data_IF_754484409665
#
_entry.id   IF_754484409665
#
_cell.length_a   1.000
_cell.length_b   1.000
_cell.length_c   1.000
_cell.angle_alpha   90.00
_cell.angle_beta   90.00
_cell.angle_gamma   90.00
#
_symmetry.space_group_name_H-M   'P 1'
#
loop_
_entity.id
_entity.type
_entity.pdbx_description
1 polymer ?
#
# COMPACT_ATOMS: atom_id res chain seq x y z
N UNK A 1 -66.13 36.13 12.20
CA UNK A 1 -64.87 35.98 11.05
C UNK A 1 -64.32 34.52 12.25
N UNK A 2 -63.37 33.75 11.23
CA UNK A 2 -63.74 32.76 10.80
C UNK A 2 -62.33 31.64 12.22
N UNK A 3 -63.02 31.39 13.17
CA UNK A 3 -62.01 30.10 14.06
C UNK A 3 -61.87 29.09 13.32
N UNK A 4 -60.36 28.78 13.49
CA UNK A 4 -59.01 27.34 13.12
C UNK A 4 -58.55 26.84 14.13
N UNK A 5 -59.31 25.77 14.18
CA UNK A 5 -58.55 24.20 15.25
C UNK A 5 -57.21 24.01 14.90
N UNK A 6 -56.28 23.67 15.89
CA UNK A 6 -55.01 22.94 15.28
C UNK A 6 -55.33 21.72 16.36
N UNK A 7 -55.05 20.40 15.77
CA UNK A 7 -55.18 19.01 15.63
C UNK A 7 -54.00 18.15 16.21
N UNK A 8 -54.47 17.82 17.78
CA UNK A 8 -54.35 16.12 18.03
C UNK A 8 -52.78 15.95 18.14
N UNK A 9 -52.00 15.62 18.67
CA UNK A 9 -51.00 14.53 19.06
C UNK A 9 -51.27 13.31 18.66
N UNK A 10 -50.34 12.68 17.97
CA UNK A 10 -50.67 11.40 17.34
C UNK A 10 -48.82 10.40 18.44
N UNK A 11 -49.66 9.51 18.59
CA UNK A 11 -48.93 8.67 19.15
C UNK A 11 -48.04 7.90 18.77
N UNK A 12 -46.40 7.70 19.14
CA UNK A 12 -45.72 6.72 18.62
C UNK A 12 -45.41 5.91 19.32
N UNK A 13 -45.67 4.69 18.44
CA UNK A 13 -45.04 3.15 19.14
C UNK A 13 -43.79 3.18 18.81
N UNK A 14 -43.42 1.85 19.61
CA UNK A 14 -42.10 1.72 19.51
C UNK A 14 -41.89 -0.04 18.83
N UNK A 15 -40.74 0.29 17.55
CA UNK A 15 -40.72 -0.90 16.68
C UNK A 15 -39.91 -2.10 17.34
N UNK A 16 -40.25 -3.37 17.32
CA UNK A 16 -39.36 -4.06 17.90
C UNK A 16 -38.12 -4.51 17.13
N UNK A 17 -36.93 -4.33 17.79
CA UNK A 17 -35.73 -4.96 17.01
C UNK A 17 -35.89 -6.89 16.95
N UNK A 18 -36.55 -7.12 16.11
CA UNK A 18 -36.19 -8.66 15.56
C UNK A 18 -34.10 -9.17 16.07
N UNK A 19 -33.85 -9.93 16.49
CA UNK A 19 -32.92 -10.28 16.24
C UNK A 19 -32.87 -11.32 15.11
N UNK A 20 -32.16 -11.20 14.58
CA UNK A 20 -31.78 -11.81 12.99
C UNK A 20 -30.59 -12.79 13.64
N UNK A 21 -30.54 -14.36 13.70
CA UNK A 21 -29.72 -15.20 13.83
C UNK A 21 -28.31 -14.89 12.63
N UNK A 22 -27.46 -14.87 13.36
CA UNK A 22 -26.22 -14.82 12.36
C UNK A 22 -25.98 -15.75 11.54
N UNK A 23 -25.53 -16.22 10.17
CA UNK A 23 -25.55 -17.16 9.38
C UNK A 23 -24.09 -18.15 9.73
N UNK A 24 -24.36 -18.87 9.41
CA UNK A 24 -22.72 -19.96 10.13
C UNK A 24 -21.88 -19.92 8.91
N UNK A 25 -20.40 -20.06 8.98
CA UNK A 25 -19.29 -19.75 8.55
C UNK A 25 -19.36 -20.44 7.24
N UNK A 26 -19.82 -21.05 6.48
CA UNK A 26 -20.14 -21.74 5.49
C UNK A 26 -21.08 -20.89 4.46
N UNK A 27 -21.95 -20.10 4.71
CA UNK A 27 -22.93 -19.67 4.10
C UNK A 27 -22.28 -17.85 3.99
N UNK A 28 -21.70 -17.25 5.13
CA UNK A 28 -20.58 -16.26 5.03
C UNK A 28 -19.31 -16.22 3.92
N UNK A 29 -19.15 -17.93 4.15
CA UNK A 29 -18.04 -17.68 2.99
C UNK A 29 -18.29 -17.41 1.30
N UNK A 30 -19.76 -17.96 1.08
CA UNK A 30 -20.43 -17.63 -0.47
C UNK A 30 -21.03 -16.54 -0.46
N UNK A 31 -21.33 -15.91 0.50
CA UNK A 31 -21.31 -14.21 0.30
C UNK A 31 -19.97 -13.62 -0.16
N UNK A 32 -18.64 -13.75 0.31
CA UNK A 32 -17.56 -13.15 0.05
C UNK A 32 -17.15 -13.03 -1.15
N UNK A 33 -17.51 -13.83 -1.82
CA UNK A 33 -17.10 -14.29 -3.49
C UNK A 33 -18.23 -13.66 -4.86
N UNK A 34 -19.66 -13.25 -3.83
CA UNK A 34 -20.13 -11.98 -4.64
C UNK A 34 -19.92 -10.84 -4.09
N UNK A 35 -18.81 -10.09 -3.32
CA UNK A 35 -18.79 -8.91 -2.54
C UNK A 35 -17.26 -8.56 -3.58
N UNK A 36 -16.83 -9.39 -4.25
CA UNK A 36 -15.14 -9.11 -4.89
C UNK A 36 -15.20 -9.01 -6.00
N UNK A 37 -16.64 -8.31 -6.76
CA UNK A 37 -16.26 -9.02 -8.22
C UNK A 37 -16.46 -10.36 -8.37
N UNK A 38 -16.87 -11.24 -9.75
CA UNK A 38 -17.01 -12.24 -10.32
C UNK A 38 -15.12 -12.15 -10.77
N UNK A 39 -13.86 -11.28 -10.19
CA UNK A 39 -12.96 -11.84 -10.12
C UNK A 39 -12.33 -13.63 -9.72
N UNK A 40 -12.80 -14.61 -10.28
CA UNK A 40 -12.16 -15.58 -9.61
C UNK A 40 -11.10 -15.52 -8.64
N UNK A 41 -11.53 -15.88 -7.21
CA UNK A 41 -10.22 -16.15 -6.58
C UNK A 41 -9.53 -17.47 -6.97
N UNK A 42 -8.45 -16.74 -7.85
CA UNK A 42 -7.51 -18.24 -8.21
C UNK A 42 -7.04 -18.61 -6.36
N UNK A 43 -7.46 -19.98 -7.03
CA UNK A 43 -6.77 -20.56 -5.31
C UNK A 43 -5.01 -21.07 -6.26
N UNK A 44 -4.38 -20.92 -5.22
CA UNK A 44 -2.95 -21.24 -5.63
C UNK A 44 -3.08 -22.49 -5.27
N UNK A 45 -1.91 -23.46 -6.40
CA UNK A 45 -1.91 -24.76 -6.01
C UNK A 45 -0.91 -24.35 -5.32
N UNK A 46 -0.92 -25.11 -3.78
CA UNK A 46 0.39 -25.19 -2.76
C UNK A 46 0.91 -26.70 -2.52
N UNK A 47 2.52 -27.05 -2.42
CA UNK A 47 3.08 -27.87 -2.18
C UNK A 47 3.87 -27.96 -1.44
N UNK A 48 4.36 -28.76 -0.89
CA UNK A 48 6.22 -28.36 0.05
C UNK A 48 6.82 -28.45 -1.50
N UNK A 49 7.58 -26.82 -1.69
CA UNK A 49 8.33 -26.51 -3.17
C UNK A 49 9.42 -28.21 -3.53
N UNK A 50 9.38 -28.00 -4.81
CA UNK A 50 10.79 -28.96 -4.98
C UNK A 50 11.81 -28.31 -4.98
N UNK A 51 12.60 -29.17 -4.59
CA UNK A 51 14.45 -29.02 -4.50
C UNK A 51 14.89 -27.67 -5.74
N UNK A 52 14.31 -27.86 -6.75
CA UNK A 52 14.35 -26.90 -8.05
C UNK A 52 13.87 -25.46 -7.38
N UNK A 53 12.73 -25.62 -7.54
CA UNK A 53 11.45 -24.54 -7.30
C UNK A 53 12.60 -24.17 -6.03
N UNK A 54 12.65 -24.40 -4.92
CA UNK A 54 13.68 -23.62 -3.96
C UNK A 54 14.67 -22.81 -4.19
N UNK A 55 15.35 -23.89 -5.45
CA UNK A 55 16.70 -23.52 -6.13
C UNK A 55 16.45 -22.37 -6.97
N UNK A 56 15.39 -21.98 -7.46
CA UNK A 56 14.98 -20.98 -8.20
C UNK A 56 14.79 -19.79 -7.83
N UNK A 57 14.22 -19.97 -6.53
CA UNK A 57 14.19 -18.73 -5.83
C UNK A 57 15.01 -18.37 -4.75
N UNK A 58 16.26 -18.93 -4.90
CA UNK A 58 17.15 -18.61 -3.98
C UNK A 58 18.14 -17.74 -4.74
N UNK A 59 18.48 -17.99 -5.89
CA UNK A 59 19.59 -17.73 -6.93
C UNK A 59 19.39 -16.70 -7.63
N UNK A 60 17.69 -15.96 -7.14
CA UNK A 60 17.32 -15.16 -7.83
C UNK A 60 18.27 -13.54 -7.25
N UNK A 61 18.06 -12.67 -8.44
CA UNK A 61 18.81 -10.69 -7.92
C UNK A 61 17.27 -10.33 -7.41
N UNK A 62 17.00 -9.67 -6.24
CA UNK A 62 16.34 -8.92 -6.11
C UNK A 62 16.76 -7.27 -6.29
N UNK A 63 15.59 -6.91 -6.91
CA UNK A 63 15.48 -5.28 -7.10
C UNK A 63 14.89 -4.10 -5.49
N UNK A 64 15.29 -5.13 -4.80
CA UNK A 64 14.89 -4.62 -3.17
C UNK A 64 15.01 -2.89 -3.44
N UNK A 65 13.82 -1.94 -3.17
CA UNK A 65 14.04 -0.48 -2.61
C UNK A 65 13.41 -0.42 -1.55
N UNK A 66 14.36 0.37 -0.51
CA UNK A 66 14.32 0.84 0.94
C UNK A 66 14.93 2.23 0.81
N UNK A 67 14.59 2.93 2.36
CA UNK A 67 15.31 4.32 2.53
C UNK A 67 16.93 4.11 2.39
N UNK A 68 17.28 2.77 2.55
CA UNK A 68 18.71 2.62 2.67
C UNK A 68 19.37 2.27 1.04
N UNK A 69 18.46 2.11 0.45
CA UNK A 69 19.20 2.52 -1.01
C UNK A 69 18.99 3.92 -1.62
N UNK A 70 18.68 5.01 -1.01
CA UNK A 70 18.62 6.21 -1.34
C UNK A 70 19.79 6.80 -0.49
N UNK A 71 20.38 7.72 -1.42
CA UNK A 71 21.38 8.51 -1.16
C UNK A 71 21.50 9.09 0.91
N UNK A 72 22.62 9.61 1.31
CA UNK A 72 21.88 9.92 2.41
C UNK A 72 20.84 11.60 3.09
N UNK A 73 20.98 12.30 1.55
CA UNK A 73 20.36 13.53 1.76
C UNK A 73 18.82 13.47 1.25
N UNK A 74 18.96 12.26 0.12
CA UNK A 74 17.24 11.98 0.36
C UNK A 74 16.84 11.41 1.22
N UNK A 75 17.75 10.26 1.69
CA UNK A 75 16.94 9.45 2.88
C UNK A 75 16.52 10.42 3.83
N UNK A 76 17.31 11.33 3.99
CA UNK A 76 16.78 12.52 5.06
C UNK A 76 15.94 12.95 4.79
N UNK A 77 15.33 13.18 3.27
CA UNK A 77 14.15 13.85 2.87
C UNK A 77 13.03 13.38 2.52
N UNK A 78 13.01 11.61 2.53
CA UNK A 78 11.95 10.92 2.52
C UNK A 78 11.46 10.67 4.23
N UNK A 79 12.68 10.49 4.86
CA UNK A 79 11.85 10.43 6.64
C UNK A 79 11.09 11.79 6.69
N UNK A 80 11.76 13.11 6.98
CA UNK A 80 10.59 14.27 6.90
C UNK A 80 9.25 14.44 6.27
N UNK A 81 9.68 13.95 4.53
CA UNK A 81 8.29 13.36 4.36
C UNK A 81 7.21 12.48 5.03
N UNK A 82 7.91 11.66 5.06
CA UNK A 82 7.10 10.58 5.59
C UNK A 82 6.38 10.67 7.27
N UNK A 83 7.31 11.82 8.25
CA UNK A 83 6.99 12.18 9.09
C UNK A 83 5.76 12.98 9.64
N UNK A 84 5.76 14.27 8.33
CA UNK A 84 4.70 14.81 7.92
C UNK A 84 3.81 14.28 7.42
N UNK A 85 3.34 12.98 6.48
CA UNK A 85 2.55 12.80 5.94
C UNK A 85 1.68 11.69 7.02
N UNK A 86 2.67 11.32 8.45
CA UNK A 86 1.73 10.82 9.43
C UNK A 86 1.70 11.83 10.23
N UNK A 87 1.82 12.85 10.90
CA UNK A 87 1.36 13.78 11.47
C UNK A 87 -0.02 14.65 11.08
N UNK A 88 -0.05 14.50 9.50
CA UNK A 88 -1.13 15.01 8.77
C UNK A 88 -2.48 14.18 8.77
N UNK A 89 -2.12 12.93 8.22
CA UNK A 89 -3.29 11.96 8.83
C UNK A 89 -3.42 11.80 9.76
N UNK A 90 -2.90 11.78 11.19
CA UNK A 90 -2.93 11.60 12.56
C UNK A 90 -3.89 12.81 12.50
N UNK A 91 -3.61 14.08 12.25
CA UNK A 91 -4.08 15.04 12.92
C UNK A 91 -5.80 15.58 12.08
N UNK A 92 -5.84 14.89 11.06
CA UNK A 92 -7.30 14.73 10.40
C UNK A 92 -7.87 13.72 11.18
N UNK A 93 -7.65 12.51 11.29
CA UNK A 93 -8.24 11.40 11.96
C UNK A 93 -8.98 11.95 13.56
N UNK A 94 -7.89 12.60 14.36
CA UNK A 94 -7.74 13.25 15.39
C UNK A 94 -9.04 14.70 15.66
N UNK A 95 -9.05 15.09 14.14
CA UNK A 95 -10.18 16.28 13.80
C UNK A 95 -11.25 15.36 13.52
N UNK A 96 -11.22 14.58 13.17
CA UNK A 96 -13.16 14.25 12.88
C UNK A 96 -13.73 13.72 14.13
N UNK A 97 -12.75 13.00 15.10
CA UNK A 97 -13.58 12.51 16.41
C UNK A 97 -13.49 14.13 16.92
N UNK A 98 -12.56 15.20 17.36
CA UNK A 98 -13.35 16.45 18.03
C UNK A 98 -12.29 17.86 17.02
N UNK A 99 -13.19 17.90 16.82
CA UNK A 99 -13.30 19.06 15.45
C UNK A 99 -12.42 20.18 16.25
N UNK A 100 -13.66 20.30 17.75
CA UNK A 100 -12.32 21.83 18.39
C UNK A 100 -11.37 21.65 18.99
N UNK A 101 -11.08 20.63 19.44
CA UNK A 101 -9.78 20.30 19.69
C UNK A 101 -8.56 20.37 18.60
N UNK A 102 -8.69 20.18 17.66
CA UNK A 102 -7.75 19.31 16.50
C UNK A 102 -8.61 20.32 14.82
N UNK A 103 -8.27 21.53 15.06
CA UNK A 103 -9.30 22.32 14.10
C UNK A 103 -8.34 21.88 12.91
N UNK A 104 -8.53 21.92 11.48
CA UNK A 104 -7.97 21.63 10.37
C UNK A 104 -8.31 23.31 9.59
N UNK A 105 -7.05 23.62 9.15
CA UNK A 105 -7.19 24.82 7.90
C UNK A 105 -8.05 25.24 7.50
N UNK A 106 -8.57 26.68 7.10
CA UNK A 106 -9.81 26.62 6.49
C UNK A 106 -9.41 27.14 4.88
N UNK A 107 -8.39 27.18 5.11
CA UNK A 107 -7.59 27.07 3.59
C UNK A 107 -7.78 25.94 2.84
N UNK A 108 -8.93 25.89 1.70
CA UNK A 108 -9.28 24.61 0.61
C UNK A 108 -8.00 23.53 0.24
N UNK A 109 -6.77 24.79 -0.06
CA UNK A 109 -5.32 24.46 -0.54
C UNK A 109 -4.47 23.99 0.35
N UNK A 110 -4.67 23.89 1.64
CA UNK A 110 -3.55 23.11 3.21
C UNK A 110 -3.95 21.66 2.38
N UNK A 111 -2.46 21.48 3.70
CA UNK A 111 -1.83 19.95 3.27
C UNK A 111 -2.86 19.17 4.44
N UNK A 112 -3.78 20.18 5.26
CA UNK A 112 -4.57 19.32 5.90
C UNK A 112 -5.81 19.65 5.33
N UNK A 113 -6.10 20.28 4.25
CA UNK A 113 -7.50 20.14 3.55
C UNK A 113 -7.94 18.86 2.71
N UNK A 114 -6.27 18.64 1.91
CA UNK A 114 -5.81 17.77 1.18
C UNK A 114 -5.68 16.13 1.29
N UNK A 115 -4.96 16.11 2.99
CA UNK A 115 -5.25 14.59 3.79
C UNK A 115 -6.97 14.82 4.57
N UNK A 116 -7.76 15.63 4.49
CA UNK A 116 -9.00 15.10 5.06
C UNK A 116 -9.62 14.37 3.36
N UNK A 117 -9.60 15.64 2.37
CA UNK A 117 -10.46 14.95 0.92
C UNK A 117 -10.04 13.84 0.91
N UNK A 118 -8.63 12.47 1.25
CA UNK A 118 -7.72 11.33 0.89
C UNK A 118 -8.69 10.17 1.94
N UNK A 119 -8.65 10.96 3.22
CA UNK A 119 -9.24 10.20 4.42
C UNK A 119 -10.95 10.09 4.20
N UNK A 120 -11.52 10.90 3.84
CA UNK A 120 -13.24 10.90 3.71
C UNK A 120 -13.67 9.20 2.86
N UNK A 121 -13.30 8.82 1.74
CA UNK A 121 -13.76 7.31 1.58
C UNK A 121 -12.91 6.90 2.23
N UNK A 122 -12.76 6.41 3.36
CA UNK A 122 -11.90 5.29 3.76
C UNK A 122 -13.04 4.45 4.52
N UNK A 123 -13.38 3.35 4.52
CA UNK A 123 -14.52 2.95 5.32
C UNK A 123 -14.58 3.19 7.22
N UNK A 124 -16.02 2.66 7.28
CA UNK A 124 -16.35 3.33 8.65
C UNK A 124 -15.74 1.81 9.77
N UNK A 125 -15.37 0.86 9.18
CA UNK A 125 -14.58 0.05 9.90
C UNK A 125 -13.29 0.26 9.83
N UNK A 126 -12.52 0.99 9.02
CA UNK A 126 -11.12 0.81 9.20
C UNK A 126 -11.21 2.49 9.71
N UNK A 127 -11.73 3.35 9.69
CA UNK A 127 -11.60 4.67 11.20
C UNK A 127 -11.89 4.30 12.30
N UNK A 128 -12.77 2.99 12.69
CA UNK A 128 -12.94 2.50 14.02
C UNK A 128 -11.63 2.03 14.84
N UNK A 129 -10.88 1.22 13.57
CA UNK A 129 -9.57 0.91 14.25
C UNK A 129 -8.51 2.42 14.68
N UNK A 130 -8.66 2.81 13.87
CA UNK A 130 -7.53 3.76 13.87
C UNK A 130 -8.04 4.71 15.08
N UNK A 131 -9.30 5.04 15.34
CA UNK A 131 -9.64 5.53 16.79
C UNK A 131 -9.69 5.05 17.93
N UNK A 132 -9.35 3.23 18.04
CA UNK A 132 -8.97 3.02 18.95
C UNK A 132 -6.72 3.25 19.42
N UNK A 133 -6.49 2.98 18.63
CA UNK A 133 -5.34 3.66 18.63
C UNK A 133 -4.83 4.63 18.48
N UNK A 134 -5.34 5.69 18.23
CA UNK A 134 -5.85 6.94 18.69
C UNK A 134 -5.91 7.36 20.16
N UNK A 135 -6.52 6.13 20.63
CA UNK A 135 -6.73 6.75 22.47
C UNK A 135 -4.98 6.30 23.23
N UNK A 136 -3.70 5.37 22.57
CA UNK A 136 -3.15 4.84 23.03
C UNK A 136 -2.05 5.91 22.68
N UNK A 137 -1.49 6.50 23.53
CA UNK A 137 -0.37 8.12 23.37
C UNK A 137 1.20 7.10 23.28
N UNK A 138 1.26 6.02 23.69
CA UNK A 138 2.30 5.33 23.13
C UNK A 138 2.02 4.77 21.73
N UNK A 139 1.29 4.72 20.96
CA UNK A 139 1.02 4.12 19.62
C UNK A 139 1.76 5.69 18.49
N UNK A 140 1.02 7.09 19.27
CA UNK A 140 0.98 8.51 18.51
C UNK A 140 2.34 8.40 18.65
N UNK A 141 3.32 8.06 19.87
CA UNK A 141 4.26 8.43 20.11
C UNK A 141 5.48 7.89 19.06
N UNK A 142 4.98 6.43 18.85
CA UNK A 142 5.79 5.65 17.69
C UNK A 142 5.87 6.32 16.50
N UNK A 143 4.88 6.46 16.13
CA UNK A 143 4.77 6.65 14.84
C UNK A 143 4.94 7.70 14.18
N UNK A 144 4.41 9.05 15.45
CA UNK A 144 4.98 10.66 14.82
C UNK A 144 6.28 10.69 14.84
N UNK A 145 7.89 9.19 15.56
CA UNK A 145 9.08 10.02 15.31
C UNK A 145 9.89 11.01 15.72
N UNK A 146 10.23 11.70 15.32
CA UNK A 146 10.90 12.73 15.22
C UNK A 146 10.22 13.75 16.03
N UNK A 147 8.57 14.09 15.23
CA UNK A 147 7.59 14.73 15.38
C UNK A 147 6.63 14.38 16.37
N UNK A 148 7.44 13.52 17.51
CA UNK A 148 6.13 13.27 18.31
C UNK A 148 6.22 14.34 19.68
N UNK A 149 6.69 15.68 19.81
CA UNK A 149 6.47 16.82 20.79
C UNK A 149 5.93 17.66 19.51
N UNK A 150 5.38 17.67 18.68
CA UNK A 150 4.84 18.41 17.60
C UNK A 150 3.38 18.69 18.36
N UNK A 151 3.14 19.57 18.33
CA UNK A 151 1.39 20.14 18.56
C UNK A 151 0.11 20.16 17.57
N UNK A 152 -0.11 18.91 17.68
CA UNK A 152 -1.56 18.57 16.55
C UNK A 152 -2.62 19.82 16.75
N UNK A 153 -2.57 20.31 17.59
CA UNK A 153 -3.76 21.32 17.81
C UNK A 153 -3.51 22.50 17.15
N UNK A 154 -2.30 22.53 17.17
CA UNK A 154 -2.26 23.95 15.91
C UNK A 154 -2.17 23.83 14.52
N UNK A 155 -2.11 24.63 13.58
CA UNK A 155 -2.16 24.22 12.00
C UNK A 155 -0.62 23.94 11.87
N UNK A 156 -0.91 22.75 10.96
CA UNK A 156 0.41 22.18 10.55
C UNK A 156 0.99 22.54 9.22
N UNK A 157 1.87 23.78 9.18
CA UNK A 157 2.18 24.40 7.85
C UNK A 157 3.50 24.01 7.67
N UNK A 158 3.67 24.16 6.29
CA UNK A 158 5.34 23.90 5.48
C UNK A 158 6.40 23.72 6.84
N UNK A 159 6.69 25.16 7.12
CA UNK A 159 7.33 25.08 8.28
C UNK A 159 7.14 24.65 9.53
N UNK A 160 6.40 24.60 9.99
CA UNK A 160 5.91 23.24 11.30
C UNK A 160 6.24 22.04 11.29
N UNK A 161 6.52 21.44 9.74
CA UNK A 161 6.42 20.56 9.18
C UNK A 161 7.95 19.97 8.59
N UNK A 162 8.58 21.19 9.05
CA UNK A 162 10.28 21.17 8.81
C UNK A 162 10.48 20.56 7.64
N UNK A 163 9.99 20.54 6.12
CA UNK A 163 10.13 19.92 5.13
C UNK A 163 11.25 21.10 4.64
N UNK A 164 12.68 20.50 3.95
CA UNK A 164 13.52 21.18 3.52
C UNK A 164 13.37 21.73 2.42
N UNK A 165 13.50 22.93 2.08
CA UNK A 165 13.46 23.61 0.78
C UNK A 165 13.28 23.42 -0.30
N UNK A 166 14.81 22.13 0.03
CA UNK A 166 15.16 21.33 -1.77
C UNK A 166 14.56 20.12 -1.70
N UNK A 167 13.39 19.42 -1.05
CA UNK A 167 12.22 18.57 -1.22
C UNK A 167 10.96 19.60 -1.79
N UNK A 168 11.20 20.87 -1.80
CA UNK A 168 10.00 21.65 -2.36
C UNK A 168 10.49 22.18 -3.74
N UNK A 169 11.77 22.11 -4.09
CA UNK A 169 12.27 23.04 -5.25
C UNK A 169 11.26 21.92 -6.38
N UNK A 170 10.70 22.52 -7.26
CA UNK A 170 9.00 21.61 -8.27
C UNK A 170 10.11 20.96 -9.12
N UNK A 171 11.09 20.06 -9.02
CA UNK A 171 11.86 18.96 -9.92
C UNK A 171 10.56 18.57 -11.09
N UNK A 172 10.70 18.64 -12.23
CA UNK A 172 10.29 18.06 -13.63
C UNK A 172 10.88 16.76 -12.79
N UNK A 173 9.94 15.40 -12.85
CA UNK A 173 9.94 13.91 -12.28
C UNK A 173 11.32 13.78 -13.85
N UNK A 174 12.63 14.57 -13.48
CA UNK A 174 14.09 13.73 -14.48
C UNK A 174 14.19 13.05 -14.21
N UNK A 175 14.46 12.10 -15.17
CA UNK A 175 15.11 10.55 -15.15
C UNK A 175 16.35 10.56 -13.98
N UNK A 176 16.17 9.43 -13.36
CA UNK A 176 17.01 8.89 -11.72
C UNK A 176 18.30 8.47 -12.86
N UNK A 177 19.12 8.94 -11.86
CA UNK A 177 20.48 8.20 -12.74
C UNK A 177 20.04 6.55 -12.55
N UNK A 178 20.43 6.06 -13.25
CA UNK A 178 20.59 4.58 -13.43
C UNK A 178 21.66 4.33 -12.22
N UNK A 179 20.98 3.43 -11.28
CA UNK A 179 21.85 2.70 -9.78
C UNK A 179 22.22 1.26 -10.39
N UNK A 180 22.51 0.78 -11.18
CA UNK A 180 22.46 -0.48 -11.63
C UNK A 180 23.69 -0.35 -13.50
N UNK A 181 24.21 -1.29 -12.85
CA UNK A 181 25.09 -1.95 -13.56
C UNK A 181 23.82 -1.76 -15.42
N UNK A 182 24.76 -1.27 -16.61
CA UNK A 182 24.60 -0.91 -18.01
C UNK A 182 23.68 -2.27 -18.29
N UNK A 183 22.21 -2.63 -18.67
CA UNK A 183 22.33 -4.16 -19.19
C UNK A 183 22.39 -4.21 -20.34
N UNK A 184 22.71 -4.86 -21.14
CA UNK A 184 23.86 -5.14 -22.49
C UNK A 184 22.73 -4.13 -23.54
N UNK A 185 23.62 -3.53 -24.19
CA UNK A 185 22.93 -2.63 -25.56
C UNK A 185 21.83 -2.99 -25.88
N UNK A 186 20.49 -2.62 -26.38
CA UNK A 186 19.65 -3.66 -27.10
C UNK A 186 19.64 -3.60 -28.45
N UNK A 187 19.58 -4.41 -29.06
CA UNK A 187 19.58 -5.34 -30.88
C UNK A 187 18.77 -4.20 -31.09
N UNK A 188 18.95 -3.76 -32.20
CA UNK A 188 18.20 -2.92 -33.11
C UNK A 188 17.09 -3.61 -34.37
N UNK A 189 16.18 -4.61 -33.82
CA UNK A 189 15.63 -5.48 -34.51
C UNK A 189 13.93 -4.94 -34.05
N UNK A 190 13.51 -4.50 -35.49
CA UNK A 190 12.38 -3.92 -35.68
C UNK A 190 11.03 -4.32 -34.16
N UNK A 191 10.98 -2.74 -33.74
CA UNK A 191 10.71 -3.23 -32.38
C UNK A 191 9.05 -2.89 -31.76
N UNK A 192 8.91 -4.42 -31.59
CA UNK A 192 7.15 -4.43 -31.32
C UNK A 192 7.38 -3.48 -29.98
N UNK A 193 6.52 -2.69 -30.34
CA UNK A 193 6.13 -1.40 -29.64
C UNK A 193 5.16 -2.06 -28.31
N UNK A 194 6.08 -2.58 -27.01
CA UNK A 194 5.66 -2.41 -26.05
C UNK A 194 4.89 -1.34 -25.51
N UNK A 195 3.22 -1.25 -25.21
CA UNK A 195 3.26 0.00 -24.57
C UNK A 195 2.35 -0.24 -23.29
N UNK A 196 2.78 -1.76 -22.31
CA UNK A 196 2.05 -1.69 -21.42
C UNK A 196 2.77 -2.91 -20.64
N UNK A 197 3.49 -2.24 -19.08
CA UNK A 197 4.23 -3.45 -18.17
C UNK A 197 3.29 -3.77 -17.47
N UNK A 198 3.03 -5.42 -16.84
CA UNK A 198 2.81 -6.14 -16.13
C UNK A 198 3.69 -6.14 -15.10
N UNK A 199 3.04 -6.29 -13.76
CA UNK A 199 3.67 -7.17 -12.83
C UNK A 199 3.21 -8.22 -12.40
N UNK A 200 3.07 -9.43 -12.04
CA UNK A 200 2.68 -11.15 -11.41
C UNK A 200 3.22 -11.19 -10.93
N UNK A 201 2.68 -12.05 -10.13
CA UNK A 201 2.91 -12.61 -8.65
C UNK A 201 3.08 -13.78 -9.53
N UNK A 202 3.97 -14.86 -8.87
CA UNK A 202 4.73 -16.30 -9.32
C UNK A 202 4.45 -17.21 -8.31
N UNK A 203 4.94 -16.70 -6.95
CA UNK A 203 5.44 -18.03 -5.68
C UNK A 203 5.20 -16.82 -4.79
N UNK A 204 4.39 -17.57 -3.77
CA UNK A 204 5.02 -17.31 -2.35
C UNK A 204 5.57 -18.58 -1.44
N UNK A 205 6.50 -18.47 -0.70
CA UNK A 205 7.18 -19.53 0.31
C UNK A 205 7.31 -18.75 1.26
N UNK A 206 6.69 -19.46 2.36
CA UNK A 206 6.82 -19.49 3.49
C UNK A 206 8.26 -20.09 4.09
N UNK A 207 8.96 -19.14 4.09
CA UNK A 207 10.53 -20.22 4.88
C UNK A 207 9.85 -20.78 6.07
N UNK A 208 9.72 -19.64 7.50
CA UNK A 208 9.52 -20.03 8.72
C UNK A 208 8.18 -19.26 8.79
N UNK A 209 7.64 -19.82 9.94
CA UNK A 209 5.59 -19.44 10.41
C UNK A 209 6.37 -18.02 11.02
N UNK A 210 4.67 -17.20 11.59
CA UNK A 210 4.67 -16.52 12.53
C UNK A 210 4.62 -17.74 13.41
N UNK A 211 5.15 -17.29 14.17
CA UNK A 211 5.74 -17.83 15.91
C UNK A 211 3.77 -19.29 16.04
N UNK A 212 4.26 -20.29 16.23
CA UNK A 212 3.05 -21.03 15.74
C UNK A 212 2.03 -21.72 17.17
N UNK A 213 1.92 -20.02 17.95
CA UNK A 213 0.80 -20.47 18.77
C UNK A 213 -0.92 -20.50 18.79
N UNK A 214 -1.21 -21.53 17.94
CA UNK A 214 -2.34 -22.01 18.17
C UNK A 214 -3.44 -21.29 16.91
N UNK A 215 -3.02 -20.73 15.92
CA UNK A 215 -3.68 -20.32 14.68
C UNK A 215 -3.82 -21.11 13.60
N UNK A 216 -4.41 -20.88 12.02
CA UNK A 216 -4.38 -20.80 11.33
C UNK A 216 -4.91 -19.44 10.26
N UNK A 217 -4.09 -18.72 10.30
CA UNK A 217 -4.32 -17.30 9.83
C UNK A 217 -3.93 -17.68 8.34
N UNK A 218 -4.75 -16.94 7.60
CA UNK A 218 -4.78 -16.68 6.04
C UNK A 218 -3.71 -15.37 5.80
N UNK A 219 -3.20 -15.87 4.76
CA UNK A 219 -1.83 -14.67 4.56
C UNK A 219 -2.77 -13.72 3.17
N UNK A 220 -2.88 -12.49 3.49
CA UNK A 220 -3.00 -11.50 2.42
C UNK A 220 -2.15 -11.03 1.63
N UNK A 221 -1.44 -10.74 0.42
CA UNK A 221 -0.52 -9.97 -0.27
C UNK A 221 -2.02 -9.06 -1.09
N UNK A 222 -1.09 -7.43 -0.82
CA UNK A 222 -1.69 -6.45 -1.64
C UNK A 222 -0.72 -5.48 -1.67
N UNK A 223 -0.87 -4.13 -2.45
CA UNK A 223 0.40 -3.19 -2.84
C UNK A 223 -0.54 -2.08 -3.15
N UNK A 224 0.49 -1.52 -3.72
CA UNK A 224 0.17 -0.46 -4.53
C UNK A 224 1.70 -0.66 -5.55
N UNK A 225 1.32 0.30 -6.92
CA UNK A 225 2.08 0.70 -7.87
C UNK A 225 2.15 2.26 -8.16
N UNK A 226 3.56 2.05 -8.63
CA UNK A 226 3.37 3.89 -8.56
C UNK A 226 4.72 4.40 -9.83
N UNK A 227 3.97 4.29 -10.93
CA UNK A 227 3.98 4.84 -12.20
C UNK A 227 5.62 5.54 -12.20
N UNK A 228 6.08 5.89 -13.30
CA UNK A 228 7.30 6.86 -14.12
C UNK A 228 6.42 7.93 -13.65
N UNK A 229 5.23 8.96 -13.76
CA UNK A 229 4.74 9.81 -14.10
C UNK A 229 4.79 10.26 -12.37
N UNK A 230 4.58 9.08 -11.29
CA UNK A 230 4.53 9.17 -9.82
C UNK A 230 2.90 8.92 -10.04
N UNK A 231 2.29 8.34 -10.69
CA UNK A 231 1.04 7.75 -10.92
C UNK A 231 0.94 6.77 -9.26
N UNK A 232 -0.29 6.77 -8.76
CA UNK A 232 -0.46 5.51 -7.52
C UNK A 232 -1.52 5.39 -7.94
N UNK A 233 -1.45 3.50 -8.47
CA UNK A 233 -2.96 2.30 -8.54
C UNK A 233 -2.69 1.74 -7.38
N UNK A 234 -3.51 1.01 -6.85
CA UNK A 234 -3.62 -0.17 -6.30
C UNK A 234 -3.54 -1.41 -6.71
N UNK A 235 -2.01 -2.83 -5.99
CA UNK A 235 -2.29 -4.07 -7.00
C UNK A 235 -3.47 -4.37 -6.43
N UNK A 236 -4.17 -5.04 -7.20
CA UNK A 236 -4.95 -6.29 -6.94
C UNK A 236 -4.89 -7.33 -5.35
N UNK A 237 -5.43 -7.26 -4.17
CA UNK A 237 -5.15 -8.16 -3.25
C UNK A 237 -5.29 -9.32 -3.97
N UNK A 238 -4.42 -10.47 -2.97
CA UNK A 238 -4.66 -11.78 -3.09
C UNK A 238 -4.64 -12.19 -1.99
N UNK A 239 -5.88 -13.63 -1.57
CA UNK A 239 -5.72 -14.06 -1.07
C UNK A 239 -5.04 -15.26 -1.35
N UNK A 240 -3.82 -15.68 -0.19
CA UNK A 240 -2.64 -16.16 -0.21
C UNK A 240 -2.58 -17.53 0.55
N UNK A 241 -3.56 -17.63 1.21
CA UNK A 241 -4.58 -18.56 1.92
C UNK A 241 -3.52 -18.80 3.53
N UNK A 242 -3.76 -19.87 4.14
CA UNK A 242 -2.85 -20.37 5.25
C UNK A 242 -1.17 -21.03 4.71
N UNK A 243 -0.28 -21.13 5.83
CA UNK A 243 1.11 -21.33 5.13
C UNK A 243 1.78 -21.95 6.52
N UNK A 244 2.27 -23.66 6.46
CA UNK A 244 3.44 -24.46 7.02
C UNK A 244 4.32 -23.64 6.99
N UNK A 245 5.41 -23.43 7.35
CA UNK A 245 6.72 -23.30 7.40
C UNK A 245 7.43 -24.05 6.39
N UNK A 246 7.90 -23.49 5.52
CA UNK A 246 8.29 -24.71 3.84
C UNK A 246 7.44 -24.75 2.95
N UNK A 247 6.30 -24.32 3.22
CA UNK A 247 5.29 -24.50 1.93
C UNK A 247 5.20 -23.50 1.35
N UNK A 248 4.95 -23.58 -0.15
CA UNK A 248 5.26 -23.17 -1.22
C UNK A 248 3.97 -22.55 -2.28
N UNK A 249 3.10 -21.31 -2.14
CA UNK A 249 2.04 -21.61 -3.01
C UNK A 249 2.62 -20.64 -4.32
N UNK A 250 2.01 -21.49 -5.29
CA UNK A 250 2.04 -21.26 -6.79
C UNK A 250 1.42 -20.57 -7.59
N UNK A 251 0.95 -19.89 -7.94
CA UNK A 251 0.23 -18.79 -8.73
C UNK A 251 0.09 -18.65 -9.91
N UNK A 252 1.30 -19.27 -11.11
CA UNK A 252 1.30 -19.17 -12.09
C UNK A 252 1.94 -18.19 -13.07
N UNK A 253 1.28 -16.86 -13.52
CA UNK A 253 1.28 -15.77 -13.75
C UNK A 253 0.03 -14.63 -13.45
N UNK A 254 -0.06 -14.63 -12.06
CA UNK A 254 -1.27 -13.71 -11.28
C UNK A 254 -0.98 -12.51 -11.50
N UNK A 255 -1.29 -10.98 -12.45
CA UNK A 255 -1.64 -10.29 -12.45
C UNK A 255 -1.48 -9.67 -11.40
N UNK A 256 -0.99 -9.01 -10.94
CA UNK A 256 -0.98 -7.99 -9.70
C UNK A 256 -1.53 -5.85 -9.89
N UNK A 257 -1.22 -6.00 -10.92
CA UNK A 257 -1.52 -5.05 -12.10
C UNK A 257 -0.53 -4.19 -12.93
N UNK A 258 -0.59 -3.38 -13.48
CA UNK A 258 -0.12 -2.62 -14.51
C UNK A 258 0.08 -1.31 -14.61
N UNK A 259 1.31 -0.93 -15.71
CA UNK A 259 1.64 0.46 -15.98
C UNK A 259 1.62 1.17 -17.11
N UNK A 260 1.03 2.44 -17.72
CA UNK A 260 1.28 2.27 -18.70
C UNK A 260 2.62 3.23 -19.28
N UNK A 261 3.41 2.41 -20.18
CA UNK A 261 4.69 2.96 -20.52
C UNK A 261 4.47 4.43 -21.48
N UNK A 262 3.26 4.32 -21.82
CA UNK A 262 3.62 5.73 -22.25
C UNK A 262 3.14 7.05 -21.72
N UNK A 263 2.53 6.77 -20.16
CA UNK A 263 2.59 8.13 -19.02
C UNK A 263 3.15 8.91 -19.02
N UNK A 264 4.78 8.76 -19.29
CA UNK A 264 5.21 9.99 -19.79
C UNK A 264 6.16 9.69 -21.24
N UNK A 265 6.78 10.98 -21.57
CA UNK A 265 7.71 10.91 -22.98
C UNK A 265 9.41 10.24 -22.45
N UNK A 266 9.65 9.85 -23.48
CA UNK A 266 10.86 9.00 -23.29
C UNK A 266 11.79 8.15 -22.26
N UNK A 267 12.84 7.88 -22.60
CA UNK A 267 13.67 6.99 -21.29
C UNK A 267 14.96 7.27 -20.71
N UNK A 268 15.43 7.34 -19.44
CA UNK A 268 14.64 6.22 -18.83
C UNK A 268 13.43 6.01 -18.12
N UNK A 269 12.68 4.87 -17.87
CA UNK A 269 11.66 4.91 -16.41
C UNK A 269 11.59 4.16 -15.83
N UNK A 270 11.50 4.77 -14.51
CA UNK A 270 11.25 3.93 -13.49
C UNK A 270 9.93 3.57 -12.89
N UNK A 271 9.92 2.31 -12.57
CA UNK A 271 8.52 1.92 -12.00
C UNK A 271 8.82 1.48 -10.82
N UNK A 272 8.13 1.34 -9.35
CA UNK A 272 8.27 1.14 -7.87
C UNK A 272 6.53 0.32 -7.68
N UNK A 273 7.05 -1.14 -6.96
CA UNK A 273 5.69 -1.71 -6.67
C UNK A 273 5.95 -1.67 -5.01
N UNK A 274 4.94 -1.61 -4.09
CA UNK A 274 5.06 -1.93 -2.87
C UNK A 274 4.15 -2.77 -2.30
N UNK A 275 4.51 -3.55 -2.05
CA UNK A 275 4.16 -5.06 -1.57
C UNK A 275 3.71 -4.89 -0.11
N UNK A 276 2.52 -5.28 0.46
CA UNK A 276 2.59 -5.53 1.88
C UNK A 276 1.59 -6.81 1.40
N UNK A 277 2.36 -7.88 2.94
CA UNK A 277 1.94 -9.02 3.50
C UNK A 277 1.07 -8.85 4.97
N UNK A 278 0.13 -9.73 5.10
CA UNK A 278 -0.74 -8.96 6.41
C UNK A 278 -1.51 -10.54 6.75
N UNK A 279 -0.93 -11.14 8.09
CA UNK A 279 -1.69 -12.46 8.79
C UNK A 279 -3.34 -11.83 8.66
N UNK A 280 -4.18 -12.93 9.13
CA UNK A 280 -5.14 -12.23 9.12
C UNK A 280 -6.48 -12.90 9.58
N UNK A 281 -6.84 -12.81 10.64
CA UNK A 281 -7.80 -13.84 11.78
C UNK A 281 -9.21 -13.73 11.57
N UNK A 282 -9.51 -14.37 10.22
CA UNK A 282 -10.99 -14.45 9.78
C UNK A 282 -11.62 -13.06 9.73
N UNK A 283 -12.67 -13.51 8.37
CA UNK A 283 -12.76 -12.15 7.79
C UNK A 283 -12.08 -11.29 6.62
N UNK A 284 -11.19 -11.62 5.97
CA UNK A 284 -9.76 -11.16 5.51
C UNK A 284 -10.26 -10.11 4.27
N UNK A 285 -11.23 -10.43 2.98
CA UNK A 285 -10.72 -9.67 2.21
C UNK A 285 -11.10 -7.98 2.28
N UNK A 286 -12.41 -8.16 3.78
CA UNK A 286 -12.29 -6.44 3.86
C UNK A 286 -11.28 -5.83 4.72
N UNK A 287 -10.29 -6.49 5.44
CA UNK A 287 -9.18 -6.29 5.78
C UNK A 287 -7.95 -5.54 4.88
N UNK A 288 -7.61 -6.47 3.46
CA UNK A 288 -7.08 -6.27 2.27
C UNK A 288 -7.73 -5.36 1.98
N UNK A 289 -8.42 -5.09 1.86
CA UNK A 289 -9.00 -3.97 0.57
C UNK A 289 -8.99 -2.51 1.58
N UNK A 290 -9.02 -2.31 2.81
CA UNK A 290 -9.34 -1.57 3.73
C UNK A 290 -7.55 -1.17 4.15
N UNK A 291 -6.86 -1.82 4.11
CA UNK A 291 -5.61 -1.88 4.22
C UNK A 291 -5.15 -1.14 2.81
N UNK A 292 -5.35 -1.67 1.92
CA UNK A 292 -4.68 -1.32 0.31
C UNK A 292 -5.80 0.35 0.15
N UNK A 293 -6.23 0.31 0.86
CA UNK A 293 -7.25 1.43 0.49
C UNK A 293 -6.33 2.69 1.62
N UNK A 294 -6.28 2.59 2.90
CA UNK A 294 -5.29 3.34 3.48
C UNK A 294 -3.99 3.63 3.01
N UNK A 295 -3.59 2.63 2.66
CA UNK A 295 -2.27 2.60 1.77
C UNK A 295 -2.17 3.72 0.46
N UNK A 296 -3.39 3.51 0.01
CA UNK A 296 -3.03 4.84 -1.40
C UNK A 296 -3.42 6.03 -0.82
N UNK A 297 -4.34 6.31 0.26
CA UNK A 297 -4.25 7.29 0.71
C UNK A 297 -3.11 7.58 1.29
N UNK A 298 -2.46 7.17 1.98
CA UNK A 298 -0.55 7.39 2.63
C UNK A 298 -0.04 7.85 1.35
N UNK A 299 -0.12 6.92 0.01
CA UNK A 299 0.87 7.48 -1.03
C UNK A 299 0.55 8.47 -2.14
N UNK A 300 -0.82 8.85 -2.02
CA UNK A 300 -1.60 10.03 -3.06
C UNK A 300 -1.46 11.07 -1.88
N UNK A 301 -1.09 11.24 -0.57
CA UNK A 301 -1.18 12.63 0.33
C UNK A 301 0.46 12.61 -0.66
N UNK A 302 1.33 11.69 -0.12
CA UNK A 302 2.78 12.43 -0.08
C UNK A 302 2.96 12.67 -1.53
N UNK A 303 2.52 11.51 -2.99
CA UNK A 303 2.48 12.27 -3.99
C UNK A 303 1.96 13.85 -4.14
N UNK A 304 0.78 13.95 -3.85
CA UNK A 304 -0.04 14.93 -4.18
C UNK A 304 0.80 16.49 -3.24
N UNK A 305 1.05 16.12 -2.38
CA UNK A 305 1.83 17.42 -1.20
C UNK A 305 3.01 17.46 -1.82
N UNK A 306 3.92 16.71 -1.77
CA UNK A 306 5.40 16.65 -1.99
C UNK A 306 5.89 16.61 -3.57
N UNK A 307 4.78 16.56 -4.72
CA UNK A 307 4.99 16.12 -6.00
C UNK A 307 6.72 16.98 -6.86
N UNK A 308 7.23 18.64 -5.58
CA UNK A 308 8.57 18.63 -6.50
C UNK A 308 9.68 17.36 -5.59
N UNK A 309 9.78 16.41 -5.06
CA UNK A 309 10.70 15.40 -4.70
C UNK A 309 11.08 14.81 -5.70
N UNK A 310 11.81 14.02 -5.86
CA UNK A 310 12.25 12.77 -6.94
C UNK A 310 11.90 11.80 -6.41
N UNK A 311 11.68 11.36 -7.51
CA UNK A 311 10.54 9.67 -7.32
C UNK A 311 11.54 8.86 -6.17
N UNK A 312 12.13 8.49 -6.41
CA UNK A 312 13.25 8.11 -5.10
C UNK A 312 12.98 8.38 -3.92
N UNK A 313 12.87 9.62 -3.49
CA UNK A 313 12.59 10.34 -2.43
C UNK A 313 11.02 10.20 -1.91
N UNK A 314 10.10 10.52 -2.84
CA UNK A 314 8.55 10.16 -2.83
C UNK A 314 8.83 8.62 -2.56
N UNK A 315 8.57 7.91 -3.00
CA UNK A 315 8.42 6.12 -2.60
C UNK A 315 8.78 5.55 -1.70
N UNK A 316 10.67 6.40 -1.39
CA UNK A 316 11.26 5.89 0.02
C UNK A 316 9.95 6.21 1.23
N UNK A 317 9.67 7.76 0.63
CA UNK A 317 8.66 8.23 1.94
C UNK A 317 7.63 7.76 2.22
N UNK A 318 7.02 7.21 1.13
CA UNK A 318 5.67 6.39 0.99
C UNK A 318 5.88 5.04 1.95
N UNK A 319 7.26 4.31 1.64
CA UNK A 319 7.32 3.16 2.28
C UNK A 319 7.56 3.29 3.80
N UNK A 320 8.63 4.38 4.01
CA UNK A 320 8.10 4.42 5.80
C UNK A 320 6.94 5.10 6.33
N UNK A 321 6.58 5.66 5.50
CA UNK A 321 4.99 6.75 5.88
C UNK A 321 4.19 5.25 6.34
N UNK A 322 4.12 4.27 5.27
CA UNK A 322 3.28 3.06 5.43
C UNK A 322 4.03 2.42 6.46
N UNK A 323 4.73 2.07 6.79
CA UNK A 323 5.53 1.28 8.09
C UNK A 323 5.20 2.21 9.21
N UNK A 324 5.14 3.17 9.32
CA UNK A 324 5.08 4.15 10.33
C UNK A 324 3.58 4.12 10.92
N UNK A 325 2.73 4.47 9.82
CA UNK A 325 1.06 4.83 9.82
C UNK A 325 0.84 3.46 9.77
N UNK A 326 0.93 2.33 9.82
CA UNK A 326 0.59 0.67 10.03
C UNK A 326 0.84 0.45 11.28
N UNK A 327 1.95 0.67 11.49
CA UNK A 327 2.05 0.48 13.43
C UNK A 327 1.65 1.00 14.65
N UNK A 328 1.05 1.99 13.83
CA UNK A 328 0.41 2.90 14.82
C UNK A 328 -0.89 2.59 15.07
N UNK A 329 -1.52 2.15 14.04
CA UNK A 329 -2.76 1.56 13.75
C UNK A 329 -3.36 0.63 13.80
N UNK A 330 -2.46 -0.64 12.78
CA UNK A 330 -2.71 -1.88 12.86
C UNK A 330 -2.00 -2.82 13.85
N UNK A 331 -2.21 -3.56 14.82
CA UNK A 331 -1.27 -4.93 15.52
C UNK A 331 -0.42 -5.89 14.88
N UNK A 332 0.11 -6.59 15.52
CA UNK A 332 1.31 -7.52 15.32
C UNK A 332 1.25 -8.53 13.87
N UNK A 333 0.00 -8.34 12.88
CA UNK A 333 -0.08 -8.86 12.33
C UNK A 333 0.05 -8.56 10.65
N UNK A 334 0.63 -7.59 10.43
CA UNK A 334 1.41 -6.89 9.31
C UNK A 334 2.90 -6.98 8.96
N UNK A 335 3.24 -7.37 8.02
CA UNK A 335 4.90 -7.61 7.32
C UNK A 335 4.80 -5.80 7.17
N UNK A 336 6.55 -5.80 7.81
CA UNK A 336 6.99 -4.41 6.95
C UNK A 336 6.45 -4.17 5.19
N UNK A 337 6.61 -3.01 4.74
CA UNK A 337 6.03 -2.85 3.62
C UNK A 337 7.18 -3.14 2.75
N UNK A 338 7.01 -3.88 1.40
CA UNK A 338 8.70 -4.23 0.87
C UNK A 338 8.42 -3.56 -0.50
N UNK A 339 9.14 -2.74 -1.05
CA UNK A 339 9.49 -1.91 -2.30
C UNK A 339 10.14 -2.99 -3.17
N UNK A 340 10.11 -2.33 -4.21
CA UNK A 340 10.90 -3.34 -5.37
C UNK A 340 10.91 -2.23 -6.50
N UNK A 341 11.70 -2.47 -7.32
CA UNK A 341 12.38 -0.85 -8.32
C UNK A 341 12.42 -1.79 -9.94
N UNK A 342 11.81 -1.09 -11.18
CA UNK A 342 12.51 -1.60 -12.12
C UNK A 342 12.72 -0.22 -12.83
N UNK A 343 14.08 -0.20 -14.00
CA UNK A 343 14.49 0.80 -14.67
C UNK A 343 14.51 0.70 -16.09
N UNK A 344 13.31 0.57 -16.74
CA UNK A 344 13.34 0.54 -18.19
C UNK A 344 14.28 1.44 -18.85
N UNK A 345 15.26 0.92 -19.66
CA UNK A 345 15.93 2.24 -20.69
C UNK A 345 15.65 1.84 -21.83
N UNK A 346 14.67 1.40 -22.50
CA UNK A 346 13.77 1.04 -23.39
C UNK A 346 12.89 0.52 -23.73
N UNK A 347 11.89 0.84 -24.46
CA UNK A 347 10.76 -0.03 -24.35
C UNK A 347 10.46 -1.67 -24.67
N UNK A 348 11.65 -2.55 -24.81
CA UNK A 348 12.13 -3.62 -25.02
C UNK A 348 13.48 -4.30 -24.56
N UNK A 349 13.68 -3.64 -23.16
CA UNK A 349 14.62 -3.43 -22.45
C UNK A 349 15.20 -5.17 -22.25
N UNK A 350 13.73 -6.06 -22.26
CA UNK A 350 14.34 -7.16 -22.21
C UNK A 350 14.33 -7.95 -22.99
N UNK A 351 14.46 -7.77 -24.52
CA UNK A 351 14.89 -8.73 -25.69
C UNK A 351 13.75 -9.29 -26.12
N UNK A 352 12.48 -9.08 -25.31
CA UNK A 352 11.22 -10.21 -25.54
C UNK A 352 9.94 -9.41 -24.82
N UNK A 353 9.23 -10.37 -24.11
CA UNK A 353 7.62 -10.00 -23.68
C UNK A 353 8.14 -10.29 -21.97
N UNK A 354 9.03 -10.86 -21.26
CA UNK A 354 8.73 -11.68 -20.02
C UNK A 354 10.85 -10.88 -19.42
N UNK A 355 10.84 -10.31 -18.39
CA UNK A 355 11.67 -10.45 -18.23
C UNK A 355 12.53 -11.26 -17.63
N UNK A 356 14.08 -11.37 -18.03
CA UNK A 356 14.78 -12.74 -18.02
C UNK A 356 15.02 -13.60 -16.83
N UNK A 357 14.39 -13.02 -15.85
CA UNK A 357 14.58 -14.24 -14.81
C UNK A 357 13.14 -13.65 -13.07
N UNK A 358 12.91 -14.54 -12.70
CA UNK A 358 12.55 -14.50 -11.89
C UNK A 358 13.04 -14.14 -10.91
N UNK A 359 12.00 -12.56 -10.13
CA UNK A 359 12.78 -11.56 -8.90
C UNK A 359 12.55 -11.82 -7.66
N UNK A 360 12.72 -11.92 -6.33
CA UNK A 360 12.49 -12.93 -5.04
C UNK A 360 13.57 -12.50 -3.93
N UNK A 361 12.61 -11.96 -3.00
CA UNK A 361 12.96 -11.18 -1.80
C UNK A 361 12.36 -12.19 -0.60
N UNK A 362 13.19 -12.18 0.53
CA UNK A 362 12.43 -12.46 1.78
C UNK A 362 11.42 -10.69 2.60
N UNK A 363 10.56 -11.29 2.48
CA UNK A 363 9.59 -10.48 3.49
C UNK A 363 10.14 -10.46 5.46
N UNK A 364 10.34 -10.21 6.08
CA UNK A 364 10.34 -10.87 7.59
C UNK A 364 9.32 -9.83 8.79
N UNK A 365 8.48 -10.25 9.32
CA UNK A 365 7.96 -9.66 10.52
C UNK A 365 7.57 -10.91 11.51
N UNK A 366 7.34 -10.09 12.38
CA UNK A 366 6.68 -11.01 13.60
C UNK A 366 7.42 -12.58 14.07
N UNK A 367 8.24 -13.17 13.56
CA UNK A 367 8.92 -13.95 13.42
C UNK A 367 9.03 -14.91 12.68
N UNK A 368 8.11 -14.55 12.00
CA UNK A 368 7.84 -15.08 10.30
C UNK A 368 8.70 -14.84 9.05
N UNK A 369 9.24 -15.60 8.04
CA UNK A 369 10.14 -15.34 7.09
C UNK A 369 9.23 -15.95 5.98
N UNK A 370 8.42 -14.57 4.89
CA UNK A 370 7.97 -14.82 3.16
C UNK A 370 8.84 -15.04 2.27
N UNK A 371 8.97 -15.57 1.45
CA UNK A 371 9.44 -15.23 0.38
C UNK A 371 8.51 -15.02 -0.88
N UNK A 372 8.47 -14.05 -1.26
CA UNK A 372 7.93 -13.29 -2.74
C UNK A 372 8.33 -13.94 -3.75
N UNK A 373 8.03 -14.23 -5.05
CA UNK A 373 8.19 -14.16 -6.46
C UNK A 373 7.94 -13.61 -7.47
N UNK A 374 8.56 -13.21 -8.20
CA UNK A 374 7.63 -11.67 -9.11
C UNK A 374 8.34 -11.73 -9.91
N UNK A 375 7.20 -11.39 -11.42
CA UNK A 375 7.96 -11.29 -12.78
C UNK A 375 7.67 -10.12 -13.62
N UNK A 376 7.73 -8.97 -14.30
CA UNK A 376 8.18 -8.20 -15.12
C UNK A 376 7.84 -8.25 -16.32
N UNK A 377 6.14 -8.25 -17.11
CA UNK A 377 6.01 -8.76 -18.25
C UNK A 377 5.83 -7.33 -19.22
N UNK A 378 6.26 -7.20 -20.26
CA UNK A 378 6.09 -6.22 -20.96
C UNK A 378 4.57 -6.70 -22.38
N UNK A 379 4.15 -5.88 -22.53
CA UNK A 379 2.66 -6.57 -23.46
C UNK A 379 2.13 -5.44 -24.13
N UNK A 380 1.40 -5.66 -25.13
CA UNK A 380 0.83 -4.51 -26.40
C UNK A 380 -0.66 -4.72 -25.52
N UNK A 381 -0.85 -3.49 -25.34
CA UNK A 381 -2.38 -3.61 -25.50
C UNK A 381 -3.44 -3.59 -26.39
#
# INVERSE_FOLDING_TARGET
MKRKDFLTLSTLTPLAVGFLAQPGKAAQRGQLANALGRDELVRPTKTKGSAADIKELKESKSDRFDLSSLSSSDRQGAIQISEATVALLTKVLLSRKDPGAYPLSKEARSLEQLADSLVEPLAPKTLARFESALKTPARLKKGLGSLSGLDLKTELTQSTLRLPASVLKRGSLGPEKPSGEPLPAACDTAVQGYNRLDLTLRRLHCIEETSPKGGTDDMVLGGLLIGASGNVAKMKGVVCGEFEGGELSNYGELPLGFYNLNSTPGYPKTFYAIFMLVESDSDDAEVARNLTSALKTVATLVVGAFAGASTGVLVGAIIDAIGKFIGMFFDEDYFPAYGVRLTLNSPNQFGGSDSPALRTEDIRGHGGTYRIGYRWHLASA
#
